data_IF_245034310822
#
_entry.id   IF_245034310822
#
_cell.length_a   1.000
_cell.length_b   1.000
_cell.length_c   1.000
_cell.angle_alpha   90.00
_cell.angle_beta   90.00
_cell.angle_gamma   90.00
#
_symmetry.space_group_name_H-M   'P 1'
#
loop_
_entity.id
_entity.type
_entity.pdbx_description
1 polymer ?
#
# COMPACT_ATOMS: atom_id res chain seq x y z
N UNK A 1 -10.81 -6.38 11.68
CA UNK A 1 -9.75 -5.86 10.65
C UNK A 1 -9.06 -7.14 9.38
N UNK A 2 -9.32 -6.88 8.59
CA UNK A 2 -8.50 -7.61 7.43
C UNK A 2 -7.87 -6.58 6.57
N UNK A 3 -6.79 -6.21 6.87
CA UNK A 3 -5.73 -5.34 6.21
C UNK A 3 -4.29 -5.80 6.37
N UNK A 4 -3.59 -5.80 5.42
CA UNK A 4 -2.37 -6.47 4.94
C UNK A 4 -1.17 -5.31 5.46
N UNK A 5 -0.70 -5.66 6.65
CA UNK A 5 0.48 -4.69 7.20
C UNK A 5 2.07 -5.26 7.15
N UNK A 6 2.76 -4.36 7.91
CA UNK A 6 4.14 -4.59 8.23
C UNK A 6 4.65 -3.74 9.02
N UNK A 7 5.38 -3.40 10.03
CA UNK A 7 5.81 -2.77 11.02
C UNK A 7 7.39 -2.01 10.42
N UNK A 8 8.04 -1.02 10.71
CA UNK A 8 9.30 -0.41 11.05
C UNK A 8 9.43 0.39 12.34
N UNK A 9 11.34 -0.24 12.84
CA UNK A 9 11.44 1.00 13.59
C UNK A 9 12.38 2.20 13.24
N UNK A 10 11.71 3.16 13.19
CA UNK A 10 12.51 4.63 12.27
C UNK A 10 12.90 5.58 13.17
N UNK A 11 13.54 6.32 13.40
CA UNK A 11 13.91 7.42 13.88
C UNK A 11 13.09 7.57 15.60
N UNK A 12 13.36 6.33 16.08
CA UNK A 12 13.02 6.08 17.73
C UNK A 12 11.61 5.80 17.89
N UNK A 13 11.11 5.30 16.55
CA UNK A 13 9.74 4.98 16.82
C UNK A 13 9.13 3.73 15.85
N UNK A 14 7.99 2.98 16.37
CA UNK A 14 7.39 2.41 15.59
C UNK A 14 6.16 2.73 15.01
N UNK A 15 6.58 2.00 13.57
CA UNK A 15 5.71 2.74 12.69
C UNK A 15 5.05 1.60 12.44
N UNK A 16 4.02 1.65 12.11
CA UNK A 16 2.76 0.29 11.59
C UNK A 16 2.23 1.25 10.21
N UNK A 17 2.65 0.40 9.42
CA UNK A 17 2.50 0.71 8.00
C UNK A 17 0.83 -0.05 7.76
N UNK A 18 -0.05 0.39 7.55
CA UNK A 18 -1.02 -0.85 6.98
C UNK A 18 -1.81 -0.40 5.62
N UNK A 19 -2.82 -1.21 4.59
CA UNK A 19 -3.14 -1.25 3.72
C UNK A 19 -4.37 -1.81 3.58
N UNK A 20 -5.37 -1.23 3.12
CA UNK A 20 -6.80 -1.04 2.44
C UNK A 20 -6.97 -3.07 2.09
N UNK A 21 -7.59 -3.41 1.95
CA UNK A 21 -8.13 -4.95 1.65
C UNK A 21 -8.48 -4.73 0.03
N UNK A 22 -7.00 -5.56 -0.58
CA UNK A 22 -7.49 -5.16 -1.97
C UNK A 22 -7.39 -6.21 -2.70
N UNK A 23 -7.86 -7.70 -2.31
CA UNK A 23 -7.66 -8.88 -2.76
C UNK A 23 -9.68 -9.35 -3.31
N UNK A 24 -10.61 -8.71 -3.27
CA UNK A 24 -12.01 -8.65 -3.73
C UNK A 24 -12.28 -7.66 -4.80
N UNK A 25 -13.35 -8.38 -6.01
CA UNK A 25 -13.64 -7.34 -6.36
C UNK A 25 -14.21 -5.83 -5.96
N UNK A 26 -13.48 -4.96 -6.72
CA UNK A 26 -13.41 -3.74 -6.18
C UNK A 26 -14.86 -2.89 -6.94
N UNK A 27 -15.56 -2.48 -5.49
CA UNK A 27 -16.54 -2.06 -6.29
C UNK A 27 -16.32 0.04 -5.76
N UNK A 28 -16.99 0.69 -6.31
CA UNK A 28 -16.51 2.29 -6.74
C UNK A 28 -16.56 2.64 -5.39
N UNK A 29 -16.85 2.51 -4.27
CA UNK A 29 -16.84 3.04 -3.23
C UNK A 29 -15.08 2.30 -2.08
N UNK A 30 -14.90 0.98 -3.12
CA UNK A 30 -13.91 0.73 -1.90
C UNK A 30 -12.82 1.17 -1.95
N UNK A 31 -12.14 1.62 -0.58
CA UNK A 31 -10.77 2.20 -0.42
C UNK A 31 -9.89 1.83 -0.43
N UNK A 32 -8.69 2.14 -1.32
CA UNK A 32 -7.72 1.87 -1.62
C UNK A 32 -6.32 2.54 -1.09
N UNK A 33 -6.00 2.46 0.42
CA UNK A 33 -5.57 3.53 1.00
C UNK A 33 -4.19 2.88 1.43
N UNK A 34 -2.77 3.85 1.54
CA UNK A 34 -2.31 3.07 2.47
C UNK A 34 -2.04 4.37 3.78
N UNK A 35 -1.88 3.51 4.86
CA UNK A 35 -2.01 4.24 6.12
C UNK A 35 -0.40 4.11 7.00
N UNK A 36 -0.59 5.16 8.01
CA UNK A 36 0.41 4.96 8.64
C UNK A 36 -0.43 5.73 10.28
N UNK A 37 0.20 4.64 11.39
CA UNK A 37 0.14 4.97 12.68
C UNK A 37 1.50 4.92 13.23
N UNK A 38 1.93 5.50 14.50
CA UNK A 38 3.03 5.38 15.23
C UNK A 38 3.11 5.53 16.44
N UNK A 39 4.12 4.79 17.25
CA UNK A 39 4.07 4.31 18.82
C UNK A 39 5.57 4.57 19.27
N UNK A 40 6.01 4.76 20.00
CA UNK A 40 7.18 4.65 20.86
C UNK A 40 7.12 3.25 21.68
N UNK A 41 6.29 2.62 21.68
CA UNK A 41 6.31 1.27 22.24
C UNK A 41 5.86 -0.02 20.97
N UNK A 42 6.51 -1.35 20.98
CA UNK A 42 5.87 -2.19 20.03
C UNK A 42 4.40 -2.53 19.94
N UNK A 43 3.94 -2.21 20.91
CA UNK A 43 2.75 -2.52 21.47
C UNK A 43 2.14 -1.48 21.37
N UNK A 44 2.13 -0.20 21.17
CA UNK A 44 1.08 0.54 21.65
C UNK A 44 1.15 1.13 22.97
N UNK A 45 0.31 2.67 22.89
CA UNK A 45 -0.62 3.23 22.12
C UNK A 45 -0.06 3.71 20.79
N UNK A 46 -0.61 3.33 19.54
CA UNK A 46 -0.44 3.96 18.35
C UNK A 46 -0.84 4.85 18.06
N UNK A 47 -0.86 6.29 17.22
CA UNK A 47 -1.09 7.04 16.87
C UNK A 47 -2.69 6.91 16.15
N UNK A 48 -3.49 7.44 16.26
CA UNK A 48 -4.54 7.82 15.43
C UNK A 48 -4.32 7.50 13.51
N UNK A 49 -4.54 6.76 13.01
CA UNK A 49 -4.10 6.05 11.75
C UNK A 49 -4.27 7.44 10.77
N UNK A 50 -3.53 7.24 9.86
CA UNK A 50 -2.92 8.78 9.15
C UNK A 50 -3.25 8.36 7.31
N UNK A 51 -4.01 8.54 6.62
CA UNK A 51 -3.68 8.07 5.16
C UNK A 51 -2.79 8.83 4.67
N UNK A 52 -1.76 7.92 3.89
CA UNK A 52 -0.75 8.66 3.34
C UNK A 52 -0.74 8.62 1.83
N UNK A 53 -1.02 7.71 1.59
CA UNK A 53 -1.30 7.68 -0.12
C UNK A 53 -2.84 6.81 -0.92
N UNK A 54 -3.35 7.01 -1.84
CA UNK A 54 -4.14 6.61 -1.74
C UNK A 54 -3.90 5.96 -3.28
N UNK A 55 -4.00 4.37 -3.36
CA UNK A 55 -3.60 3.82 -4.90
C UNK A 55 -4.13 4.13 -5.89
N UNK A 56 -3.35 4.64 -7.43
CA UNK A 56 -4.85 5.08 -8.25
C UNK A 56 -4.80 3.75 -9.46
N UNK A 57 -4.45 2.42 -9.37
CA UNK A 57 -3.73 1.91 -10.29
C UNK A 57 -5.26 0.85 -10.42
N UNK A 58 -5.52 1.55 -12.07
CA UNK A 58 -7.08 0.85 -12.54
C UNK A 58 -6.31 -0.22 -13.87
N UNK A 59 -7.33 -1.60 -13.66
CA UNK A 59 -7.04 -2.41 -15.24
C UNK A 59 -8.48 -1.90 -15.67
N UNK A 60 -8.22 -1.62 -16.85
CA UNK A 60 -10.05 -1.41 -17.83
C UNK A 60 -10.47 0.01 -16.99
N UNK A 61 -10.27 0.56 -16.27
CA UNK A 61 -11.17 1.79 -15.65
C UNK A 61 -11.28 0.88 -13.86
N UNK A 62 -11.63 -0.04 -13.91
CA UNK A 62 -11.38 -1.05 -12.35
C UNK A 62 -10.25 -0.37 -11.98
N UNK A 63 -10.65 -0.73 -10.73
CA UNK A 63 -9.40 -0.16 -9.29
C UNK A 63 -8.88 -1.58 -9.28
N UNK A 64 -7.15 -1.76 -9.32
CA UNK A 64 -6.35 -3.51 -9.44
C UNK A 64 -6.75 -3.83 -8.01
N UNK A 65 -6.49 -4.90 -7.85
CA UNK A 65 -6.01 -5.66 -6.83
C UNK A 65 -5.07 -5.36 -5.76
N UNK A 66 -4.63 -4.86 -4.89
CA UNK A 66 -3.36 -4.91 -4.31
C UNK A 66 -3.15 -5.43 -2.71
N UNK A 67 -2.04 -6.10 -2.89
CA UNK A 67 -1.76 -7.14 -1.57
C UNK A 67 0.20 -6.82 -1.19
N UNK A 68 -0.11 -7.47 -0.46
CA UNK A 68 1.54 -7.43 0.06
C UNK A 68 1.94 -6.12 0.39
N UNK A 69 1.86 -5.16 1.44
CA UNK A 69 2.26 -4.04 1.65
C UNK A 69 3.35 -4.59 2.35
N UNK A 70 4.91 -3.98 2.22
CA UNK A 70 6.18 -4.04 2.71
C UNK A 70 6.80 -2.77 2.97
N UNK A 71 7.41 -2.05 4.57
CA UNK A 71 8.00 -1.10 4.37
C UNK A 71 9.77 -1.19 4.79
N UNK A 72 10.22 -0.80 4.00
CA UNK A 72 11.96 -0.96 3.96
C UNK A 72 12.70 0.38 4.14
N UNK A 73 12.70 0.52 5.79
CA UNK A 73 13.28 1.58 6.68
C UNK A 73 15.05 1.56 5.85
N UNK A 74 15.48 0.23 5.68
CA UNK A 74 16.83 0.07 5.09
C UNK A 74 16.98 0.74 3.61
N UNK A 75 16.39 1.44 2.83
CA UNK A 75 16.63 2.42 1.76
C UNK A 75 16.66 3.80 1.95
N UNK A 76 17.43 4.36 3.55
CA UNK A 76 17.28 5.40 3.77
C UNK A 76 18.14 6.27 2.47
N UNK A 77 17.73 7.35 1.84
CA UNK A 77 17.88 8.11 0.94
C UNK A 77 18.26 9.46 1.40
N UNK A 78 18.10 10.14 2.36
CA UNK A 78 18.43 11.39 3.20
C UNK A 78 17.46 12.03 3.17
N UNK A 79 16.53 11.90 2.56
CA UNK A 79 15.07 12.93 2.78
C UNK A 79 14.25 12.51 3.46
N UNK A 80 14.14 12.11 4.89
CA UNK A 80 13.35 11.49 5.86
C UNK A 80 11.85 11.09 5.14
N UNK A 81 12.37 10.19 4.30
CA UNK A 81 10.89 9.50 3.69
C UNK A 81 11.30 7.94 3.51
N UNK A 82 10.06 7.00 3.95
CA UNK A 82 9.70 5.50 3.78
C UNK A 82 9.23 4.93 2.71
N UNK A 83 10.71 4.13 2.35
CA UNK A 83 10.16 3.08 1.36
C UNK A 83 8.96 2.16 1.36
N UNK A 84 7.61 2.25 1.27
CA UNK A 84 6.76 1.19 0.96
C UNK A 84 6.82 0.72 -0.38
N UNK A 85 6.48 -0.89 -0.34
CA UNK A 85 6.21 -1.34 -1.56
C UNK A 85 4.89 -2.36 -1.80
N UNK A 86 3.81 -2.67 -2.52
CA UNK A 86 3.21 -3.70 -2.70
C UNK A 86 2.54 -4.23 -4.05
N UNK A 87 2.11 -5.15 -3.94
CA UNK A 87 1.82 -5.58 -5.24
C UNK A 87 0.67 -5.11 -5.72
N UNK A 88 0.25 -5.41 -7.25
CA UNK A 88 -0.71 -5.32 -8.11
C UNK A 88 -1.13 -6.77 -8.63
N UNK A 89 -2.26 -7.09 -8.79
CA UNK A 89 -2.60 -8.55 -9.55
C UNK A 89 -3.76 -7.47 -10.14
N UNK A 90 -3.91 -8.50 -11.27
CA UNK A 90 -4.40 -8.71 -12.57
C UNK A 90 -5.30 -9.88 -12.81
N UNK A 91 -6.05 -10.24 -11.39
CA UNK A 91 -7.92 -10.47 -11.11
C UNK A 91 -8.69 -10.36 -11.58
N UNK A 92 -9.13 -10.19 -12.75
CA UNK A 92 -10.17 -9.50 -13.20
C UNK A 92 -11.31 -10.06 -13.16
N UNK A 93 -12.15 -8.60 -12.06
CA UNK A 93 -13.48 -9.19 -11.80
C UNK A 93 -14.33 -9.77 -12.84
N UNK A 94 -15.33 -10.32 -12.81
CA UNK A 94 -16.55 -10.82 -13.77
C UNK A 94 -16.50 -9.71 -14.88
N UNK A 95 -16.15 -10.09 -16.01
CA UNK A 95 -16.29 -9.20 -17.11
C UNK A 95 -14.89 -8.16 -17.24
N UNK A 96 -14.46 -8.34 -16.91
CA UNK A 96 -12.52 -7.77 -17.36
C UNK A 96 -11.86 -8.77 -17.08
N UNK A 97 -11.74 -8.78 -18.96
CA UNK A 97 -10.55 -9.42 -19.36
C UNK A 97 -8.84 -8.89 -19.03
N UNK A 98 -7.73 -9.09 -18.33
CA UNK A 98 -6.63 -9.13 -18.64
C UNK A 98 -5.87 -9.01 -19.44
N UNK A 99 -6.12 -9.73 -20.63
CA UNK A 99 -5.50 -10.19 -22.08
C UNK A 99 -6.07 -9.24 -22.94
N UNK A 100 -5.15 -8.38 -23.84
CA UNK A 100 -5.66 -7.76 -24.95
C UNK A 100 -4.81 -8.82 -26.03
N UNK A 101 -5.29 -9.54 -27.21
CA UNK A 101 -4.36 -9.99 -28.50
C UNK A 101 -3.95 -11.25 -27.84
N UNK A 102 -4.14 -11.93 -27.12
CA UNK A 102 -3.82 -13.30 -26.22
C UNK A 102 -2.28 -12.89 -24.89
N UNK A 103 -2.01 -11.62 -24.80
CA UNK A 103 -0.65 -10.63 -23.93
C UNK A 103 -1.85 -10.07 -23.01
N UNK A 104 -0.91 -10.57 -21.86
CA UNK A 104 -1.06 -9.73 -20.49
C UNK A 104 -0.58 -8.89 -20.64
N UNK A 105 -0.65 -7.23 -20.25
CA UNK A 105 -0.28 -5.94 -19.86
C UNK A 105 0.64 -6.51 -18.86
N UNK A 106 2.38 -6.38 -18.80
CA UNK A 106 3.07 -6.57 -17.66
C UNK A 106 2.85 -5.56 -16.38
N UNK A 107 1.90 -4.55 -16.78
CA UNK A 107 2.26 -3.54 -15.61
C UNK A 107 0.78 -4.11 -15.07
N UNK A 108 0.03 -5.07 -15.35
CA UNK A 108 -0.69 -5.39 -14.42
C UNK A 108 -0.66 -6.57 -13.31
N UNK A 109 0.52 -7.06 -13.63
CA UNK A 109 1.30 -7.89 -12.04
C UNK A 109 2.74 -7.82 -12.07
N UNK A 110 2.53 -6.37 -10.98
CA UNK A 110 4.06 -5.93 -10.49
C UNK A 110 3.85 -5.01 -9.10
N UNK A 111 5.52 -5.25 -8.51
CA UNK A 111 5.75 -4.77 -7.62
C UNK A 111 5.80 -2.98 -7.84
N UNK A 112 4.98 -2.10 -7.15
CA UNK A 112 5.27 -1.12 -6.66
C UNK A 112 5.87 -0.42 -5.49
N UNK A 113 6.03 0.77 -6.16
CA UNK A 113 6.99 1.26 -5.05
C UNK A 113 6.38 2.89 -4.78
N UNK A 114 6.41 3.49 -3.39
CA UNK A 114 5.84 4.51 -2.63
C UNK A 114 7.15 5.12 -1.74
N UNK A 115 7.09 6.54 -1.82
CA UNK A 115 8.40 7.04 -0.83
C UNK A 115 7.30 7.74 -0.20
N UNK A 116 7.40 7.60 1.41
CA UNK A 116 5.98 8.29 2.00
C UNK A 116 6.60 9.46 2.72
N UNK A 117 6.82 10.39 2.49
CA UNK A 117 7.48 11.60 4.11
C UNK A 117 7.47 11.22 5.13
N UNK A 118 8.04 11.27 5.83
CA UNK A 118 7.37 10.81 7.84
C UNK A 118 6.81 12.09 8.39
N UNK A 119 6.92 13.08 7.74
CA UNK A 119 6.15 14.65 8.05
C UNK A 119 5.28 14.28 8.09
N UNK A 120 4.35 13.91 7.27
CA UNK A 120 2.57 13.52 7.21
C UNK A 120 2.52 13.08 8.64
N UNK A 121 3.27 12.04 9.49
CA UNK A 121 2.55 11.36 10.48
C UNK A 121 4.00 12.24 11.72
N UNK A 122 4.18 13.74 11.35
CA UNK A 122 4.88 14.15 12.54
C UNK A 122 6.29 13.61 13.06
N UNK A 123 6.89 12.91 12.23
CA UNK A 123 8.18 12.48 12.30
C UNK A 123 9.52 13.38 11.55
#
# INVERSE_FOLDING_TARGET
>A
MKASNTMAYINGKFVFVEMDFGYQCPNTKDAHNIYISTSSSPTGPFSQRKIVYSIPDRINGVLSNHYVINAHPQFDNGKNELLVTYCLNYTGCTGVSPCTNNRTDPYYYQAKAVRIPLSIVGM
#
